data_IF_541632867816
#
_entry.id   IF_541632867816
#
_cell.length_a   1.000
_cell.length_b   1.000
_cell.length_c   1.000
_cell.angle_alpha   90.00
_cell.angle_beta   90.00
_cell.angle_gamma   90.00
#
_symmetry.space_group_name_H-M   'P 1'
#
loop_
_entity.id
_entity.type
_entity.pdbx_description
1 polymer ?
#
# COMPACT_ATOMS: atom_id res chain seq x y z
N UNK A 1 1.00 19.88 5.05
CA UNK A 1 -0.14 19.83 4.27
C UNK A 1 -0.99 19.67 5.26
N UNK A 2 -0.95 18.53 5.34
CA UNK A 2 -2.21 17.67 6.33
C UNK A 2 -1.88 17.97 7.98
N UNK A 3 -0.69 18.09 8.26
CA UNK A 3 -0.54 18.36 9.84
C UNK A 3 -0.59 20.24 9.76
N UNK A 4 -0.19 20.86 8.51
CA UNK A 4 -0.44 22.34 8.56
C UNK A 4 -1.94 22.69 8.34
N UNK A 5 -2.49 22.24 8.04
CA UNK A 5 -4.19 22.34 7.98
C UNK A 5 -4.80 21.99 10.06
N UNK A 6 -4.27 20.57 10.08
CA UNK A 6 -4.77 20.65 11.80
C UNK A 6 -4.07 21.71 12.38
N UNK A 7 -2.82 22.39 12.44
CA UNK A 7 -2.63 23.80 13.27
C UNK A 7 -2.84 24.53 13.20
N UNK A 8 -3.63 25.29 11.86
CA UNK A 8 -4.17 25.84 11.51
C UNK A 8 -5.69 26.04 12.17
N UNK A 9 -6.45 24.55 12.14
CA UNK A 9 -7.93 24.04 12.76
C UNK A 9 -7.67 24.07 14.10
N UNK A 10 -6.78 24.01 15.02
CA UNK A 10 -6.43 23.31 16.25
C UNK A 10 -6.04 25.02 16.67
N UNK A 11 -5.08 25.64 15.99
CA UNK A 11 -4.65 26.98 16.28
C UNK A 11 -5.69 28.15 16.96
N UNK A 12 -6.43 27.91 16.19
CA UNK A 12 -7.89 29.32 15.53
C UNK A 12 -9.46 28.77 16.10
N UNK A 13 -10.37 29.51 17.24
CA UNK A 13 -11.25 29.14 16.64
C UNK A 13 -12.62 29.83 16.24
N UNK A 14 -13.00 28.85 15.40
CA UNK A 14 -14.14 29.11 14.59
C UNK A 14 -15.11 29.82 14.79
N UNK A 15 -15.44 30.58 15.64
CA UNK A 15 -16.01 31.62 16.33
C UNK A 15 -15.35 32.68 17.17
N UNK A 16 -14.71 33.89 16.74
CA UNK A 16 -14.14 34.70 17.13
C UNK A 16 -15.25 35.36 19.01
N UNK A 17 -14.99 35.28 20.57
CA UNK A 17 -15.69 35.97 21.10
C UNK A 17 -16.11 37.42 21.11
N UNK A 18 -17.25 37.28 21.62
CA UNK A 18 -18.47 38.34 21.73
C UNK A 18 -17.84 39.59 22.37
N UNK A 19 -18.06 41.03 21.49
CA UNK A 19 -17.10 42.25 22.47
C UNK A 19 -18.20 42.92 23.63
N UNK A 20 -18.96 42.19 23.88
CA UNK A 20 -19.79 42.39 24.98
C UNK A 20 -20.40 40.98 25.37
N UNK A 21 -20.90 40.82 26.38
CA UNK A 21 -21.60 39.84 27.32
C UNK A 21 -23.46 40.28 26.65
N UNK A 22 -23.59 39.35 25.91
CA UNK A 22 -25.11 38.88 25.35
C UNK A 22 -24.56 39.18 23.81
N UNK A 23 -23.99 39.72 23.37
CA UNK A 23 -23.67 39.90 21.84
C UNK A 23 -23.15 38.63 21.08
N UNK A 24 -23.73 38.95 19.94
CA UNK A 24 -23.47 37.94 18.79
C UNK A 24 -21.93 37.75 18.54
N UNK A 25 -21.38 35.96 18.67
CA UNK A 25 -20.34 36.02 18.25
C UNK A 25 -19.94 36.11 16.71
N UNK A 26 -19.05 36.35 16.24
CA UNK A 26 -18.79 36.68 14.68
C UNK A 26 -17.78 35.31 14.20
N UNK A 27 -17.73 34.63 12.89
CA UNK A 27 -16.91 34.34 12.41
C UNK A 27 -15.75 34.88 12.40
N UNK A 28 -14.85 33.63 12.75
CA UNK A 28 -13.23 33.72 12.30
C UNK A 28 -13.26 33.65 10.66
N UNK A 29 -13.05 34.65 9.98
CA UNK A 29 -12.98 34.72 8.49
C UNK A 29 -10.98 35.01 8.11
N UNK A 30 -10.22 35.71 9.15
CA UNK A 30 -8.68 34.77 8.99
C UNK A 30 -8.63 33.87 8.81
N UNK A 31 -8.90 32.90 9.83
CA UNK A 31 -9.10 31.14 10.07
C UNK A 31 -9.32 30.53 8.47
N UNK A 32 -10.61 30.89 8.10
CA UNK A 32 -11.21 30.29 7.01
C UNK A 32 -10.00 30.82 5.63
N UNK A 33 -9.57 31.77 5.67
CA UNK A 33 -8.49 32.87 4.53
C UNK A 33 -7.83 31.43 4.60
N UNK A 34 -6.60 31.46 5.85
CA UNK A 34 -5.65 30.39 5.94
C UNK A 34 -5.62 29.23 5.83
N UNK A 35 -7.16 28.64 6.10
CA UNK A 35 -7.69 26.82 5.27
C UNK A 35 -7.86 27.00 3.88
N UNK A 36 -8.29 28.06 3.75
CA UNK A 36 -8.57 28.22 1.95
C UNK A 36 -7.34 28.27 1.25
N UNK A 37 -6.55 29.26 1.61
CA UNK A 37 -4.93 28.91 1.50
C UNK A 37 -4.01 27.77 0.91
N UNK A 38 -4.56 27.02 2.14
CA UNK A 38 -3.77 25.81 1.83
C UNK A 38 -4.67 24.81 1.35
N UNK A 39 -6.15 24.76 0.77
CA UNK A 39 -6.83 24.27 0.43
C UNK A 39 -6.40 24.08 -1.20
N UNK A 40 -6.36 25.59 -1.87
CA UNK A 40 -5.92 26.41 -3.08
C UNK A 40 -4.48 25.70 -3.39
N UNK A 41 -3.90 25.96 -2.38
CA UNK A 41 -2.26 24.42 -2.96
C UNK A 41 -2.33 23.21 -3.12
N UNK A 42 -3.55 22.32 -2.53
CA UNK A 42 -3.78 21.35 -2.98
C UNK A 42 -4.34 20.98 -4.37
N UNK A 43 -4.94 21.94 -4.48
CA UNK A 43 -5.78 22.24 -5.88
C UNK A 43 -4.65 22.46 -6.90
N UNK A 44 -3.79 23.18 -6.89
CA UNK A 44 -2.69 23.64 -8.05
C UNK A 44 -1.50 22.21 -7.80
N UNK A 45 -1.78 21.54 -6.98
CA UNK A 45 -0.56 20.14 -6.53
C UNK A 45 -1.54 19.10 -7.91
N UNK A 46 -2.73 18.83 -7.56
CA UNK A 46 -3.62 17.79 -7.94
C UNK A 46 -3.47 18.44 -9.50
N UNK A 47 -3.82 19.76 -9.63
CA UNK A 47 -3.44 20.23 -11.35
C UNK A 47 -2.26 19.89 -12.05
N UNK A 48 -1.43 19.28 -11.14
CA UNK A 48 0.02 19.52 -12.43
C UNK A 48 0.11 18.20 -12.80
N UNK A 49 0.59 18.09 -14.05
CA UNK A 49 0.88 17.31 -15.22
C UNK A 49 2.39 16.16 -14.57
N UNK A 50 2.04 14.94 -14.39
CA UNK A 50 3.20 14.23 -14.02
C UNK A 50 4.16 13.74 -15.21
N UNK A 51 5.49 13.83 -15.32
CA UNK A 51 6.21 13.37 -16.52
C UNK A 51 6.59 11.71 -16.87
N UNK A 52 5.65 11.20 -15.98
CA UNK A 52 5.59 9.78 -16.46
C UNK A 52 4.06 8.99 -16.79
N UNK A 53 4.53 8.37 -17.72
CA UNK A 53 3.18 7.34 -18.25
C UNK A 53 3.06 5.96 -17.11
N UNK A 54 1.91 5.81 -16.55
CA UNK A 54 1.20 4.69 -16.04
C UNK A 54 1.52 3.76 -16.68
N UNK A 55 1.55 2.60 -16.22
CA UNK A 55 1.61 1.11 -16.72
C UNK A 55 0.50 0.23 -16.33
N UNK A 56 -0.91 0.58 -17.07
CA UNK A 56 -2.29 -0.05 -16.45
C UNK A 56 -2.26 -1.43 -15.93
N UNK A 57 -1.29 -2.19 -16.36
CA UNK A 57 -1.20 -3.66 -15.65
C UNK A 57 -0.10 -3.37 -14.39
N UNK A 58 0.28 -2.64 -14.00
CA UNK A 58 1.15 -2.02 -13.09
C UNK A 58 0.26 -1.76 -11.76
N UNK A 59 -0.56 -0.53 -12.36
CA UNK A 59 -1.54 0.04 -11.54
C UNK A 59 -2.82 -1.45 -11.12
N UNK A 60 -2.77 -1.66 -11.87
CA UNK A 60 -3.89 -3.19 -11.05
C UNK A 60 -3.38 -4.25 -10.58
N UNK A 61 -2.22 -4.32 -10.76
CA UNK A 61 -1.42 -5.23 -9.62
C UNK A 61 -1.22 -4.76 -8.28
N UNK A 62 -0.83 -2.88 -8.50
CA UNK A 62 -1.12 -2.74 -6.94
C UNK A 62 -2.01 -2.53 -6.20
N UNK A 63 -3.51 -2.00 -7.03
CA UNK A 63 -4.94 -1.77 -6.02
C UNK A 63 -5.39 -3.26 -5.51
N UNK A 64 -4.69 -4.63 -6.29
CA UNK A 64 -4.84 -5.66 -5.66
C UNK A 64 -3.95 -6.04 -4.66
N UNK A 65 -3.03 -5.39 -4.61
CA UNK A 65 -2.14 -6.30 -2.41
C UNK A 65 -3.06 -5.67 -1.97
N UNK A 66 -3.16 -6.79 -1.29
CA UNK A 66 -3.94 -6.01 -0.11
C UNK A 66 -2.30 -5.79 1.37
N UNK A 67 -2.51 -4.23 1.93
CA UNK A 67 -1.50 -4.29 2.51
C UNK A 67 -1.33 -4.85 3.79
N UNK A 68 -0.13 -5.40 4.52
CA UNK A 68 -0.14 -6.35 5.62
C UNK A 68 -0.19 -5.48 6.74
N UNK A 69 -0.43 -5.94 7.51
CA UNK A 69 -0.37 -5.09 9.38
C UNK A 69 1.01 -5.30 10.02
N UNK A 70 1.57 -4.13 10.70
CA UNK A 70 2.66 -4.45 11.39
C UNK A 70 2.72 -5.63 12.08
N UNK A 71 2.24 -6.00 12.49
CA UNK A 71 2.14 -7.55 13.50
C UNK A 71 1.90 -9.03 12.30
N UNK A 72 1.56 -8.82 11.44
CA UNK A 72 1.40 -9.79 10.52
C UNK A 72 3.24 -9.60 9.46
N UNK A 73 3.66 -8.60 9.42
CA UNK A 73 5.04 -7.82 8.76
C UNK A 73 6.13 -8.13 9.46
N UNK A 74 5.95 -8.42 10.74
CA UNK A 74 6.70 -8.59 12.13
C UNK A 74 7.13 -10.35 12.22
N UNK A 75 5.89 -10.57 12.02
CA UNK A 75 5.86 -12.43 12.66
C UNK A 75 6.66 -12.72 11.36
N UNK A 76 5.91 -12.77 9.85
CA UNK A 76 6.58 -13.18 8.48
C UNK A 76 7.97 -12.47 8.73
N UNK A 77 8.68 -11.90 9.00
CA UNK A 77 9.86 -11.74 9.08
C UNK A 77 10.90 -11.93 9.65
N UNK A 78 10.20 -12.68 11.25
CA UNK A 78 10.77 -13.66 12.47
C UNK A 78 11.10 -14.67 11.83
N UNK A 79 9.64 -15.48 11.23
CA UNK A 79 9.68 -16.53 10.50
C UNK A 79 10.61 -17.12 9.81
N UNK A 80 10.96 -16.12 8.96
CA UNK A 80 11.66 -16.12 7.63
C UNK A 80 13.39 -15.96 8.13
N UNK A 81 13.49 -15.63 9.26
CA UNK A 81 15.05 -15.04 10.02
C UNK A 81 15.48 -16.45 10.65
N UNK A 82 14.05 -16.93 11.63
CA UNK A 82 13.88 -18.14 12.51
C UNK A 82 14.52 -19.46 11.56
N UNK A 83 13.92 -19.71 9.90
CA UNK A 83 14.24 -20.33 9.52
C UNK A 83 15.53 -20.27 8.75
N UNK A 84 16.09 -19.28 8.49
CA UNK A 84 17.40 -18.62 8.05
C UNK A 84 18.79 -19.38 9.46
N UNK A 85 17.89 -19.12 10.51
CA UNK A 85 19.02 -19.73 11.70
C UNK A 85 19.12 -21.41 12.13
N UNK A 86 17.90 -21.48 11.38
CA UNK A 86 17.31 -23.09 12.10
C UNK A 86 17.97 -23.79 10.83
N UNK A 87 18.20 -23.38 9.83
CA UNK A 87 18.92 -24.13 8.78
C UNK A 87 20.49 -24.47 9.03
N UNK A 88 20.92 -24.83 9.94
CA UNK A 88 22.54 -25.54 9.81
C UNK A 88 22.91 -26.18 8.52
N UNK A 89 23.16 -25.09 7.84
CA UNK A 89 23.92 -25.33 6.65
C UNK A 89 25.28 -25.33 7.34
N UNK A 90 25.88 -26.18 7.76
CA UNK A 90 27.21 -26.52 7.78
C UNK A 90 28.26 -26.23 6.74
N UNK A 91 29.03 -25.18 6.65
CA UNK A 91 30.12 -24.65 6.76
C UNK A 91 30.94 -25.27 5.00
N UNK A 92 30.00 -23.97 4.07
CA UNK A 92 30.99 -23.65 3.05
C UNK A 92 31.06 -22.11 2.32
N UNK A 93 31.26 -21.48 2.46
CA UNK A 93 30.88 -20.09 2.02
C UNK A 93 30.20 -20.18 0.72
N UNK A 94 28.95 -18.97 0.91
CA UNK A 94 28.58 -18.28 -0.22
C UNK A 94 27.32 -17.75 0.87
N UNK A 95 27.72 -16.27 1.55
CA UNK A 95 26.70 -15.35 2.06
C UNK A 95 25.75 -15.33 1.38
N UNK A 96 24.81 -14.28 1.87
CA UNK A 96 24.00 -13.74 1.29
C UNK A 96 23.25 -14.14 -0.61
N UNK A 97 24.34 -13.73 -1.49
CA UNK A 97 23.78 -13.90 -2.65
C UNK A 97 23.04 -15.50 -3.55
N UNK A 98 23.37 -16.53 -2.66
CA UNK A 98 23.00 -17.83 -2.44
C UNK A 98 21.14 -17.66 -2.61
N UNK A 99 20.60 -16.91 -1.38
CA UNK A 99 19.09 -16.93 -0.69
C UNK A 99 18.45 -15.83 -2.11
N UNK A 100 19.40 -14.94 -1.94
CA UNK A 100 19.01 -13.82 -2.99
C UNK A 100 18.31 -14.74 -4.87
N UNK A 101 19.61 -15.45 -5.27
CA UNK A 101 19.56 -16.80 -6.07
C UNK A 101 18.30 -17.19 -6.32
N UNK A 102 17.76 -17.95 -5.10
CA UNK A 102 16.59 -18.84 -4.84
C UNK A 102 15.66 -18.21 -5.13
N UNK A 103 15.33 -16.84 -4.53
CA UNK A 103 14.38 -16.11 -4.78
C UNK A 103 14.23 -15.54 -6.16
N UNK A 104 14.87 -14.97 -7.08
CA UNK A 104 14.75 -14.09 -8.15
C UNK A 104 14.81 -15.39 -8.76
N UNK A 105 14.99 -17.22 -8.88
CA UNK A 105 14.60 -18.07 -9.38
C UNK A 105 12.89 -18.69 -9.00
N UNK A 106 12.63 -18.44 -7.57
CA UNK A 106 11.19 -18.27 -7.60
C UNK A 106 10.49 -17.23 -7.97
N UNK A 107 10.79 -16.50 -8.33
CA UNK A 107 10.05 -15.76 -8.70
C UNK A 107 10.31 -15.46 -10.43
N UNK A 108 11.28 -15.96 -11.30
CA UNK A 108 11.19 -16.63 -12.51
C UNK A 108 10.73 -17.51 -12.71
N UNK A 109 10.19 -18.66 -11.80
CA UNK A 109 9.59 -19.90 -12.18
C UNK A 109 8.06 -19.43 -11.59
N UNK A 110 7.25 -18.34 -11.07
CA UNK A 110 6.39 -18.27 -10.72
C UNK A 110 5.97 -16.77 -12.00
N UNK A 111 7.11 -16.66 -12.47
CA UNK A 111 6.41 -15.18 -13.97
C UNK A 111 6.35 -16.30 -15.14
N UNK A 112 6.65 -17.84 -14.90
CA UNK A 112 7.11 -18.69 -16.43
C UNK A 112 5.72 -19.62 -16.11
N UNK A 113 5.00 -19.50 -14.87
CA UNK A 113 3.52 -20.50 -14.90
C UNK A 113 2.26 -19.10 -14.81
N UNK A 114 2.02 -20.13 -15.90
CA UNK A 114 0.34 -19.68 -16.12
C UNK A 114 -0.24 -20.80 -15.41
N UNK A 115 0.02 -20.69 -13.70
CA UNK A 115 -0.83 -22.24 -13.21
C UNK A 115 -2.17 -21.69 -12.52
N UNK A 116 -3.07 -21.71 -12.16
CA UNK A 116 -4.26 -21.32 -11.72
C UNK A 116 -3.64 -22.07 -10.18
N UNK A 117 -3.54 -20.77 -9.29
CA UNK A 117 -3.09 -21.31 -7.69
C UNK A 117 -4.62 -21.64 -7.31
N UNK A 118 -4.89 -22.93 -6.93
CA UNK A 118 -5.70 -23.69 -6.94
C UNK A 118 -5.50 -23.24 -5.35
N UNK A 119 -6.08 -21.83 -4.48
CA UNK A 119 -6.47 -21.68 -3.67
C UNK A 119 -7.47 -22.44 -2.72
N UNK A 120 -6.80 -23.53 -1.98
CA UNK A 120 -7.68 -24.48 -1.32
C UNK A 120 -8.68 -23.64 -0.06
N UNK A 121 -9.08 -22.86 -0.15
CA UNK A 121 -9.91 -22.74 0.73
C UNK A 121 -10.72 -23.58 1.48
N UNK A 122 -10.17 -24.75 2.63
CA UNK A 122 -11.43 -25.17 3.43
C UNK A 122 -12.58 -25.04 3.92
N UNK A 123 -12.99 -25.76 2.23
CA UNK A 123 -14.44 -26.19 2.66
C UNK A 123 -14.99 -26.82 1.35
N UNK A 124 -15.08 -28.09 1.10
CA UNK A 124 -15.57 -29.33 0.61
C UNK A 124 -15.00 -29.42 -0.85
N UNK A 125 -14.65 -30.75 -1.02
CA UNK A 125 -14.95 -31.39 -2.29
C UNK A 125 -15.83 -31.49 -2.40
N UNK A 126 -16.15 -31.62 -3.88
CA UNK A 126 -17.43 -32.44 -4.95
C UNK A 126 -16.65 -31.71 -6.40
N UNK A 127 -16.67 -32.75 -6.90
CA UNK A 127 -16.95 -33.18 -8.31
C UNK A 127 -17.14 -32.73 -9.63
N UNK A 128 -15.89 -32.28 -10.56
CA UNK A 128 -15.90 -33.11 -11.93
C UNK A 128 -16.21 -31.79 -12.97
N UNK A 129 -15.63 -31.07 -13.68
CA UNK A 129 -15.71 -30.45 -14.45
C UNK A 129 -14.37 -30.36 -15.83
N UNK A 130 -14.66 -30.59 -17.09
CA UNK A 130 -13.69 -30.60 -18.06
C UNK A 130 -12.79 -29.49 -18.62
N UNK A 131 -11.36 -29.92 -18.70
CA UNK A 131 -10.48 -28.71 -19.38
C UNK A 131 -10.46 -28.99 -20.97
N UNK A 132 -11.25 -27.89 -21.78
CA UNK A 132 -11.21 -27.81 -22.94
C UNK A 132 -9.93 -27.34 -23.59
N UNK A 133 -8.96 -28.04 -23.72
CA UNK A 133 -7.63 -28.40 -24.57
C UNK A 133 -7.84 -27.15 -26.37
N UNK A 134 -6.57 -25.93 -25.40
CA UNK A 134 -6.73 -25.42 -26.96
C UNK A 134 -5.06 -24.99 -26.98
N UNK A 135 -4.84 -25.70 -28.45
CA UNK A 135 -3.30 -26.04 -28.48
C UNK A 135 -2.78 -24.63 -29.16
N UNK A 136 -2.07 -23.79 -29.19
CA UNK A 136 -1.10 -22.44 -29.78
C UNK A 136 -0.16 -23.34 -30.14
N UNK A 137 -0.20 -23.20 -31.59
CA UNK A 137 1.21 -24.24 -32.57
C UNK A 137 2.07 -22.81 -32.27
N UNK A 138 3.40 -23.37 -32.72
CA UNK A 138 4.86 -22.26 -32.31
C UNK A 138 4.56 -21.25 -33.11
#
# INVERSE_FOLDING_TARGET
MLRDITIIHEGNPDMLPAEAPGGERKVNWEKLGLLGSQLARLDEVKKRKYPFRADPRFARAFFRCVPLTEAELHHQLSMVQARAAGSGASSAGTGLPAAMGALLQQSQAAANMDRPINVITGKEAKAGTRFAKVRVHP
#
